data_IF_857615120597
#
_entry.id   IF_857615120597
#
_cell.length_a   1.000
_cell.length_b   1.000
_cell.length_c   1.000
_cell.angle_alpha   90.00
_cell.angle_beta   90.00
_cell.angle_gamma   90.00
#
_symmetry.space_group_name_H-M   'P 1'
#
loop_
_entity.id
_entity.type
_entity.pdbx_description
1 polymer ?
#
# COMPACT_ATOMS: atom_id res chain seq x y z
N UNK A 1 0.50 13.00 -20.26
CA UNK A 1 1.01 13.46 -19.36
C UNK A 1 0.86 12.59 -18.02
N UNK A 2 1.69 13.17 -17.24
CA UNK A 2 1.95 12.29 -15.76
C UNK A 2 0.66 13.25 -15.18
N UNK A 3 0.39 11.81 -14.08
CA UNK A 3 -0.79 12.74 -13.03
C UNK A 3 0.08 13.26 -12.07
N UNK A 4 -0.31 14.12 -11.06
CA UNK A 4 0.25 14.40 -9.79
C UNK A 4 -0.18 13.33 -8.64
N UNK A 5 1.04 13.09 -8.03
CA UNK A 5 0.42 12.10 -6.91
C UNK A 5 -0.84 12.70 -6.27
N UNK A 6 -0.95 13.93 -5.76
CA UNK A 6 -2.07 14.30 -5.03
C UNK A 6 -3.26 14.36 -5.35
N UNK A 7 -3.69 14.18 -6.84
CA UNK A 7 -4.41 13.95 -8.09
C UNK A 7 -4.54 12.48 -7.52
N UNK A 8 -3.94 11.72 -7.87
CA UNK A 8 -4.30 10.01 -7.84
C UNK A 8 -5.03 9.56 -6.89
N UNK A 9 -4.17 10.04 -5.56
CA UNK A 9 -4.97 9.97 -4.23
C UNK A 9 -5.95 10.46 -3.94
N UNK A 10 -6.55 11.79 -4.28
CA UNK A 10 -7.55 12.03 -4.19
C UNK A 10 -8.65 11.48 -4.91
N UNK A 11 -8.57 11.06 -6.06
CA UNK A 11 -9.60 10.31 -6.94
C UNK A 11 -9.50 8.58 -6.08
N UNK A 12 -8.19 8.41 -5.70
CA UNK A 12 -8.64 7.14 -5.06
C UNK A 12 -9.66 7.02 -3.37
N UNK A 13 -9.63 8.35 -3.01
CA UNK A 13 -10.19 8.46 -1.79
C UNK A 13 -11.71 9.00 -2.03
N UNK A 14 -12.16 9.28 -3.02
CA UNK A 14 -13.90 9.36 -4.01
C UNK A 14 -14.24 8.22 -4.41
N UNK A 15 -13.91 6.83 -3.45
CA UNK A 15 -14.22 5.60 -3.18
C UNK A 15 -14.81 5.89 -2.11
N UNK A 16 -16.37 5.92 -1.55
CA UNK A 16 -17.36 5.64 -0.60
C UNK A 16 -16.38 4.65 0.49
N UNK A 17 -15.83 3.57 0.62
CA UNK A 17 -15.33 2.15 1.00
C UNK A 17 -13.97 2.69 1.65
N UNK A 18 -13.59 3.65 1.11
CA UNK A 18 -12.10 4.27 1.37
C UNK A 18 -12.15 5.54 2.06
N UNK A 19 -11.67 5.42 3.12
CA UNK A 19 -11.58 6.80 4.14
C UNK A 19 -10.12 7.59 4.16
N UNK A 20 -9.24 7.24 3.13
CA UNK A 20 -8.02 7.53 2.81
C UNK A 20 -7.09 6.51 2.47
N UNK A 21 -6.19 7.35 1.64
CA UNK A 21 -4.66 6.76 1.48
C UNK A 21 -3.60 7.56 1.88
N UNK A 22 -2.56 6.86 1.80
CA UNK A 22 -0.76 7.56 2.00
C UNK A 22 0.08 7.20 1.16
N UNK A 23 1.21 7.51 0.97
CA UNK A 23 2.42 7.00 -0.17
C UNK A 23 3.38 7.97 0.75
N UNK A 24 4.26 6.84 1.25
CA UNK A 24 5.62 6.88 1.78
C UNK A 24 7.09 6.59 1.21
N UNK A 25 8.29 7.33 1.45
CA UNK A 25 9.39 6.67 0.86
C UNK A 25 9.70 5.55 1.72
N UNK A 26 11.00 4.64 0.94
CA UNK A 26 11.70 4.13 1.82
C UNK A 26 11.84 4.33 3.05
N UNK A 27 12.07 5.00 3.90
CA UNK A 27 12.56 5.57 4.91
C UNK A 27 11.05 6.25 5.71
N UNK A 28 9.76 5.72 5.46
CA UNK A 28 8.79 5.91 5.92
C UNK A 28 8.79 7.42 6.08
N UNK A 29 9.37 8.32 5.16
CA UNK A 29 8.67 9.69 5.61
C UNK A 29 7.11 9.49 4.73
N UNK A 30 6.64 10.46 5.19
CA UNK A 30 5.34 10.55 4.19
C UNK A 30 5.59 11.43 3.09
N UNK A 31 5.32 10.65 1.61
CA UNK A 31 5.43 11.92 0.86
C UNK A 31 4.01 12.68 -0.15
N UNK A 32 2.95 11.70 0.32
CA UNK A 32 1.54 12.21 0.19
C UNK A 32 0.54 11.64 1.31
N UNK A 33 -1.01 12.14 1.50
CA UNK A 33 -2.29 11.86 1.68
C UNK A 33 -3.30 12.37 1.51
N UNK A 34 -4.25 11.12 1.35
CA UNK A 34 -6.05 11.72 0.96
C UNK A 34 -6.81 11.26 1.73
N UNK A 35 -8.00 12.01 2.02
CA UNK A 35 -8.77 11.75 3.01
C UNK A 35 -8.68 11.90 3.99
N UNK A 36 -8.91 11.22 5.38
CA UNK A 36 -8.72 11.28 6.71
C UNK A 36 -8.24 10.74 7.50
N UNK A 37 -7.05 9.92 6.67
CA UNK A 37 -5.72 9.07 7.13
C UNK A 37 -4.88 10.10 8.02
N UNK A 38 -4.30 9.69 9.06
CA UNK A 38 -3.56 10.37 10.03
C UNK A 38 -2.10 10.53 8.76
N UNK A 39 -1.05 11.32 8.85
CA UNK A 39 -0.20 11.48 8.69
C UNK A 39 0.88 10.34 9.20
N UNK A 40 0.46 10.65 11.10
CA UNK A 40 1.29 9.46 11.60
C UNK A 40 1.06 8.09 11.25
N UNK A 41 0.78 7.15 10.37
CA UNK A 41 0.84 6.43 9.78
C UNK A 41 1.68 5.70 9.04
N UNK A 42 2.33 6.70 8.16
CA UNK A 42 3.91 7.02 7.55
C UNK A 42 4.29 5.54 7.67
N UNK A 43 5.38 5.51 9.03
CA UNK A 43 6.17 4.82 9.50
C UNK A 43 5.74 3.32 9.71
N UNK A 44 4.50 3.31 10.04
CA UNK A 44 4.12 1.92 10.05
C UNK A 44 3.62 1.47 8.91
N UNK A 45 3.22 1.97 8.01
CA UNK A 45 2.95 1.46 6.80
C UNK A 45 4.52 1.09 5.64
N UNK A 46 5.15 2.17 6.05
CA UNK A 46 6.89 1.42 5.39
C UNK A 46 7.05 0.41 6.22
N UNK A 47 6.93 0.36 7.32
CA UNK A 47 7.73 -0.69 8.26
C UNK A 47 6.84 -2.36 7.77
N UNK A 48 5.16 -2.31 7.83
CA UNK A 48 4.80 -3.27 7.56
C UNK A 48 4.91 -3.72 5.71
N UNK A 49 5.28 -2.70 5.01
CA UNK A 49 5.94 -2.96 3.10
C UNK A 49 7.26 -3.60 3.30
N UNK A 50 8.14 -2.74 4.10
CA UNK A 50 9.64 -3.68 4.23
C UNK A 50 9.47 -5.06 5.07
N UNK A 51 9.40 -5.26 5.97
CA UNK A 51 9.00 -6.75 6.88
C UNK A 51 8.48 -7.58 5.65
N UNK A 52 7.57 -7.38 4.80
CA UNK A 52 6.51 -8.19 4.00
C UNK A 52 7.68 -8.17 2.78
N UNK A 53 8.36 -7.68 2.08
CA UNK A 53 9.25 -7.59 1.29
C UNK A 53 10.58 -8.91 1.99
N UNK A 54 10.94 -8.15 2.98
CA UNK A 54 12.20 -9.06 3.23
C UNK A 54 11.76 -10.56 3.65
N UNK A 55 10.38 -11.01 4.24
CA UNK A 55 9.71 -12.13 3.89
C UNK A 55 9.71 -12.62 3.14
N UNK A 56 9.36 -12.10 1.53
CA UNK A 56 9.11 -12.44 0.63
C UNK A 56 10.44 -13.00 0.17
N UNK A 57 11.30 -12.54 0.20
CA UNK A 57 12.72 -12.82 -0.35
C UNK A 57 13.38 -13.95 0.75
N UNK A 58 12.74 -14.31 1.59
CA UNK A 58 13.34 -15.74 2.15
C UNK A 58 12.05 -17.04 1.74
N UNK A 59 10.80 -16.73 1.66
CA UNK A 59 9.95 -17.98 1.25
C UNK A 59 10.34 -18.06 -0.44
N UNK A 60 11.21 -17.63 -1.11
CA UNK A 60 12.04 -18.27 -2.67
C UNK A 60 10.57 -18.27 -3.58
N UNK A 61 10.11 -16.42 -3.86
CA UNK A 61 9.98 -16.71 -5.34
C UNK A 61 10.76 -17.30 -6.56
N UNK A 62 10.86 -18.55 -6.64
CA UNK A 62 10.83 -19.07 -7.22
C UNK A 62 10.09 -18.55 -8.56
N UNK A 63 11.02 -18.08 -9.57
CA UNK A 63 10.56 -17.34 -10.67
C UNK A 63 9.42 -17.96 -11.44
N UNK A 64 8.09 -17.79 -10.95
CA UNK A 64 7.24 -18.48 -12.11
C UNK A 64 7.02 -18.05 -13.03
N UNK A 65 8.02 -18.84 -14.01
CA UNK A 65 8.32 -18.70 -15.08
C UNK A 65 9.88 -18.61 -15.89
N UNK A 66 10.67 -19.89 -16.31
CA UNK A 66 11.73 -20.18 -17.23
C UNK A 66 11.72 -19.17 -18.54
N UNK A 67 12.07 -18.39 -18.62
CA UNK A 67 11.72 -17.34 -19.89
C UNK A 67 12.02 -15.92 -19.59
N UNK A 68 13.03 -15.49 -19.84
CA UNK A 68 13.25 -13.64 -19.57
C UNK A 68 13.85 -12.95 -18.54
N UNK A 69 14.59 -12.43 -18.81
CA UNK A 69 15.79 -12.00 -17.59
C UNK A 69 15.43 -10.60 -17.20
N UNK A 70 13.89 -10.86 -16.47
CA UNK A 70 14.12 -9.51 -15.33
C UNK A 70 13.53 -10.19 -14.14
N UNK A 71 14.26 -10.37 -12.96
CA UNK A 71 13.52 -10.76 -12.02
C UNK A 71 12.52 -9.90 -11.62
N UNK A 72 11.38 -10.12 -11.55
CA UNK A 72 10.24 -8.74 -11.01
C UNK A 72 9.89 -8.95 -9.76
N UNK A 73 10.69 -8.20 -8.99
CA UNK A 73 10.27 -8.50 -7.92
C UNK A 73 9.03 -8.21 -7.56
N UNK A 74 8.22 -9.28 -6.85
CA UNK A 74 6.70 -9.80 -6.40
C UNK A 74 6.85 -8.99 -5.03
N UNK A 75 6.60 -7.74 -4.83
CA UNK A 75 7.01 -7.35 -3.95
C UNK A 75 4.94 -7.89 -2.80
N UNK A 76 5.11 -8.78 -1.77
CA UNK A 76 3.80 -9.14 -0.76
C UNK A 76 3.09 -7.95 -0.89
N UNK A 77 1.82 -7.86 -0.74
CA UNK A 77 0.25 -7.56 -0.54
C UNK A 77 0.22 -7.58 1.41
N UNK A 78 0.23 -6.87 2.22
CA UNK A 78 -0.33 -6.75 3.59
C UNK A 78 -1.68 -6.71 3.90
N UNK A 79 -2.54 -7.19 4.34
CA UNK A 79 -3.62 -6.70 4.84
C UNK A 79 -3.76 -6.71 6.06
N UNK A 80 -4.13 -6.08 6.80
CA UNK A 80 -4.37 -5.96 8.71
C UNK A 80 -5.66 -5.53 8.41
N UNK A 81 -6.58 -6.61 8.77
CA UNK A 81 -8.21 -6.34 9.21
C UNK A 81 -8.38 -6.25 10.96
N UNK A 82 -9.18 -5.52 10.97
CA UNK A 82 -10.32 -4.76 12.17
C UNK A 82 -11.22 -4.93 11.82
N UNK A 83 -12.65 -5.29 13.40
CA UNK A 83 -13.75 -4.95 12.94
C UNK A 83 -14.43 -4.57 12.00
N UNK A 84 -14.04 -3.13 12.01
CA UNK A 84 -14.57 -1.92 11.54
C UNK A 84 -13.93 -0.98 10.20
N UNK A 85 -12.44 -1.88 10.15
CA UNK A 85 -11.51 -1.10 9.62
C UNK A 85 -10.65 -2.07 8.92
N UNK A 86 -10.08 -1.78 7.74
CA UNK A 86 -8.77 -2.50 7.10
C UNK A 86 -7.88 -1.44 6.55
N UNK A 87 -6.70 -2.37 6.65
CA UNK A 87 -5.80 -1.38 5.76
C UNK A 87 -4.88 -2.17 4.55
N UNK A 88 -4.77 -1.93 3.32
CA UNK A 88 -3.90 -2.88 2.49
C UNK A 88 -2.86 -2.37 2.19
N UNK A 89 -1.62 -2.19 2.75
CA UNK A 89 -0.51 -1.94 2.14
C UNK A 89 0.52 -2.67 1.04
N UNK A 90 1.01 -1.94 0.35
CA UNK A 90 1.51 -2.29 -0.95
C UNK A 90 2.93 -1.73 -1.24
N UNK A 91 3.96 -2.47 -1.11
CA UNK A 91 5.69 -1.65 -1.78
C UNK A 91 5.28 -1.80 -3.11
N UNK A 92 5.83 -0.52 -3.58
CA UNK A 92 7.24 -0.10 -4.97
C UNK A 92 8.32 -0.22 -4.70
N UNK A 93 9.04 -0.26 -5.77
CA UNK A 93 10.60 0.18 -5.50
C UNK A 93 11.05 0.99 -4.34
N UNK A 94 10.65 2.42 -4.51
CA UNK A 94 10.97 3.23 -3.84
C UNK A 94 9.93 4.15 -2.99
N UNK A 95 8.75 3.52 -2.64
CA UNK A 95 7.79 3.91 -2.09
C UNK A 95 6.70 2.72 -1.38
N UNK A 96 5.97 2.78 -0.20
CA UNK A 96 5.03 2.05 0.38
C UNK A 96 3.77 3.14 0.24
N UNK A 97 2.21 2.20 -0.07
CA UNK A 97 1.36 2.72 -0.44
C UNK A 97 0.33 2.02 0.87
N UNK A 98 0.18 2.87 1.52
CA UNK A 98 -1.53 2.28 2.16
C UNK A 98 -2.95 2.60 2.12
N UNK A 99 -3.52 2.13 1.45
CA UNK A 99 -5.28 2.47 1.46
C UNK A 99 -5.78 2.01 3.08
N UNK A 100 -6.84 3.02 3.45
CA UNK A 100 -7.77 2.53 4.95
C UNK A 100 -8.98 2.42 4.21
N UNK A 101 -9.41 1.27 4.77
CA UNK A 101 -11.41 1.59 4.28
C UNK A 101 -11.99 0.74 5.29
N UNK A 102 -12.94 1.69 5.19
CA UNK A 102 -14.03 1.24 6.84
C UNK A 102 -14.96 -0.11 5.48
N UNK A 103 -14.87 -0.68 6.52
CA UNK A 103 -15.38 -2.69 6.45
C UNK A 103 -17.08 -2.47 7.14
N UNK A 104 -17.70 -1.33 7.04
CA UNK A 104 -19.00 -1.27 7.91
C UNK A 104 -19.94 -1.50 6.04
N UNK A 105 -20.23 -2.34 5.98
CA UNK A 105 -20.58 -3.24 5.22
C UNK A 105 -22.18 -2.09 4.80
N UNK A 106 -21.81 -1.70 3.74
CA UNK A 106 -23.60 -1.16 2.90
C UNK A 106 -24.56 -2.16 2.90
N UNK A 107 -24.98 -2.18 3.97
CA UNK A 107 -26.28 -2.73 4.82
C UNK A 107 -27.33 -1.94 3.53
N UNK A 108 -28.00 -2.14 2.95
CA UNK A 108 -28.65 -1.59 1.98
C UNK A 108 -29.59 -2.44 1.90
#
# INVERSE_FOLDING_TARGET
MEQPLQQVLANISENDEILGALVTDSKGLLLESSGTVSPSLAGYVCSLATRAAELGKLVGAEPVGQGSTESLLVYPTVVVEGERRSVTVKRGDSFSLGIFRDNVSSGH
#
